data_IF_679894396570
#
_entry.id   IF_679894396570
#
_cell.length_a   1.000
_cell.length_b   1.000
_cell.length_c   1.000
_cell.angle_alpha   90.00
_cell.angle_beta   90.00
_cell.angle_gamma   90.00
#
_symmetry.space_group_name_H-M   'P 1'
#
loop_
_entity.id
_entity.type
_entity.pdbx_description
1 polymer ?
#
# COMPACT_ATOMS: atom_id res chain seq x y z
N UNK A 1 -6.79 8.45 -65.59
CA UNK A 1 -7.18 8.01 -66.08
C UNK A 1 -7.97 6.22 -66.45
N UNK A 2 -8.81 5.79 -65.87
CA UNK A 2 -9.33 4.49 -66.18
C UNK A 2 -11.20 4.86 -65.35
N UNK A 3 -11.99 4.89 -66.69
CA UNK A 3 -13.19 4.90 -66.25
C UNK A 3 -13.98 4.10 -65.37
N UNK A 4 -14.66 4.16 -64.64
CA UNK A 4 -15.54 2.81 -63.94
C UNK A 4 -16.95 2.90 -64.24
N UNK A 5 -17.55 2.29 -65.28
CA UNK A 5 -18.98 2.67 -65.71
C UNK A 5 -18.89 1.64 -66.63
N UNK A 6 -19.51 0.62 -65.64
CA UNK A 6 -20.95 -0.02 -66.48
C UNK A 6 -20.85 -1.39 -66.10
N UNK A 7 -21.42 -1.69 -64.62
CA UNK A 7 -22.22 -2.50 -64.07
C UNK A 7 -23.42 -2.62 -64.28
N UNK A 8 -23.87 -3.61 -65.06
CA UNK A 8 -25.11 -4.22 -64.98
C UNK A 8 -26.25 -4.01 -63.96
N UNK A 9 -27.14 -3.38 -63.85
CA UNK A 9 -28.61 -3.75 -62.29
C UNK A 9 -28.83 -4.78 -62.46
N UNK A 10 -28.42 -6.01 -61.83
CA UNK A 10 -28.92 -6.56 -61.24
C UNK A 10 -30.46 -6.65 -60.75
N UNK A 11 -31.88 -7.21 -61.64
CA UNK A 11 -32.64 -7.25 -61.19
C UNK A 11 -33.40 -7.70 -59.53
N UNK A 12 -33.80 -6.78 -58.44
CA UNK A 12 -34.13 -6.98 -56.96
C UNK A 12 -35.11 -8.06 -57.66
N UNK A 13 -35.08 -9.47 -57.43
CA UNK A 13 -36.73 -10.07 -56.94
C UNK A 13 -37.33 -9.54 -55.70
N UNK A 14 -38.42 -9.20 -55.75
CA UNK A 14 -39.12 -8.60 -54.62
C UNK A 14 -38.96 -9.94 -53.74
N UNK A 15 -38.91 -9.40 -52.33
CA UNK A 15 -39.08 -9.89 -51.09
C UNK A 15 -40.59 -10.79 -51.27
N UNK A 16 -40.80 -11.70 -51.00
CA UNK A 16 -41.87 -13.01 -51.21
C UNK A 16 -43.19 -12.19 -49.40
N UNK A 17 -44.03 -11.73 -50.11
CA UNK A 17 -44.85 -11.09 -49.01
C UNK A 17 -45.62 -12.75 -48.49
N UNK A 18 -45.30 -13.10 -47.32
CA UNK A 18 -46.26 -13.88 -46.36
C UNK A 18 -45.33 -15.35 -45.68
N UNK A 19 -44.20 -15.04 -45.36
CA UNK A 19 -43.48 -16.55 -44.21
C UNK A 19 -43.81 -15.90 -42.53
N UNK A 20 -44.70 -16.73 -42.52
CA UNK A 20 -45.02 -16.61 -41.35
C UNK A 20 -43.50 -16.21 -39.87
N UNK A 21 -43.51 -15.35 -39.35
CA UNK A 21 -42.18 -15.53 -38.28
C UNK A 21 -42.65 -16.51 -37.63
N UNK A 22 -42.06 -17.15 -37.05
CA UNK A 22 -41.62 -17.84 -36.12
C UNK A 22 -41.16 -17.36 -34.84
N UNK A 23 -40.84 -17.94 -33.80
CA UNK A 23 -40.37 -17.16 -32.34
C UNK A 23 -39.31 -16.39 -32.91
N UNK A 24 -39.24 -15.30 -32.71
CA UNK A 24 -37.84 -14.49 -32.90
C UNK A 24 -36.41 -14.98 -32.60
N UNK A 25 -35.91 -15.54 -31.34
CA UNK A 25 -35.22 -16.62 -30.88
C UNK A 25 -34.55 -17.61 -31.92
N UNK A 26 -35.64 -18.10 -32.87
CA UNK A 26 -35.22 -19.30 -34.12
C UNK A 26 -34.70 -18.14 -35.12
N UNK A 27 -35.41 -17.17 -35.59
CA UNK A 27 -35.43 -16.02 -36.67
C UNK A 27 -34.10 -15.68 -36.50
N UNK A 28 -33.21 -15.15 -35.26
CA UNK A 28 -32.01 -14.42 -34.79
C UNK A 28 -30.97 -15.73 -35.01
N UNK A 29 -31.35 -17.24 -35.04
CA UNK A 29 -30.09 -18.11 -34.79
C UNK A 29 -29.81 -18.73 -36.18
N UNK A 30 -31.32 -19.10 -36.78
CA UNK A 30 -31.30 -19.96 -37.97
C UNK A 30 -31.79 -19.11 -39.30
N UNK A 31 -31.84 -17.95 -39.63
CA UNK A 31 -32.11 -17.47 -40.92
C UNK A 31 -31.25 -17.55 -41.71
N UNK A 32 -31.26 -17.00 -42.65
CA UNK A 32 -30.47 -16.33 -43.56
C UNK A 32 -30.01 -15.03 -43.41
N UNK A 33 -28.34 -15.12 -43.09
CA UNK A 33 -28.08 -13.44 -42.33
C UNK A 33 -28.55 -12.50 -43.56
N UNK A 34 -29.71 -11.63 -42.72
CA UNK A 34 -30.12 -10.69 -43.60
C UNK A 34 -29.10 -9.95 -44.43
N UNK A 35 -29.46 -9.79 -45.97
CA UNK A 35 -28.61 -9.50 -46.67
C UNK A 35 -28.54 -7.64 -46.45
N UNK A 36 -27.85 -7.23 -45.59
CA UNK A 36 -27.66 -5.79 -45.28
C UNK A 36 -27.30 -4.84 -46.29
N UNK A 37 -27.92 -4.33 -47.29
CA UNK A 37 -27.39 -3.57 -47.99
C UNK A 37 -26.38 -2.70 -47.59
N UNK A 38 -25.15 -2.90 -48.53
CA UNK A 38 -24.22 -2.07 -47.70
C UNK A 38 -24.27 -0.91 -47.82
N UNK A 39 -24.52 0.24 -47.00
CA UNK A 39 -24.49 1.46 -46.54
C UNK A 39 -23.22 2.08 -47.35
N UNK A 40 -23.69 2.72 -48.39
CA UNK A 40 -23.01 3.89 -49.22
C UNK A 40 -21.91 4.20 -48.30
N UNK A 41 -20.43 3.58 -48.40
CA UNK A 41 -19.24 3.83 -47.33
C UNK A 41 -19.33 5.08 -47.58
N UNK A 42 -19.58 5.96 -46.50
CA UNK A 42 -18.96 6.98 -46.20
C UNK A 42 -17.66 6.98 -45.73
N UNK A 43 -16.77 7.78 -46.44
CA UNK A 43 -15.50 7.86 -46.79
C UNK A 43 -14.42 7.58 -45.46
N UNK A 44 -15.66 8.79 -44.48
CA UNK A 44 -14.73 8.43 -43.14
C UNK A 44 -16.39 8.15 -42.30
N UNK A 45 -16.44 7.31 -41.26
CA UNK A 45 -17.01 7.26 -40.02
C UNK A 45 -17.43 8.27 -39.36
N UNK A 46 -16.74 9.39 -39.45
CA UNK A 46 -17.34 10.66 -38.66
C UNK A 46 -17.23 11.56 -39.53
N UNK A 47 -17.28 13.07 -39.03
CA UNK A 47 -17.71 14.09 -39.79
C UNK A 47 -16.12 14.96 -39.80
N UNK A 48 -15.59 15.27 -40.76
CA UNK A 48 -14.33 15.87 -40.43
C UNK A 48 -14.03 16.62 -39.16
N UNK A 49 -15.00 17.22 -38.64
CA UNK A 49 -14.56 17.85 -37.52
C UNK A 49 -14.11 16.62 -36.69
N UNK A 50 -14.77 15.55 -36.32
CA UNK A 50 -14.52 14.91 -35.40
C UNK A 50 -13.36 14.51 -35.83
N UNK A 51 -13.04 14.15 -36.95
CA UNK A 51 -11.39 13.89 -38.01
C UNK A 51 -10.79 14.67 -37.32
N UNK A 52 -10.65 16.05 -37.44
CA UNK A 52 -10.17 16.97 -36.72
C UNK A 52 -9.83 16.86 -34.45
N UNK A 53 -10.43 17.03 -34.24
CA UNK A 53 -10.87 16.64 -32.83
C UNK A 53 -10.05 15.67 -32.54
N UNK A 54 -10.21 14.44 -32.83
CA UNK A 54 -9.27 13.23 -32.67
C UNK A 54 -8.19 13.16 -32.95
N UNK A 55 -7.66 13.98 -34.30
CA UNK A 55 -6.24 14.42 -34.90
C UNK A 55 -5.41 15.23 -33.64
N UNK A 56 -6.13 16.32 -33.21
CA UNK A 56 -5.39 17.03 -32.44
C UNK A 56 -5.51 16.50 -31.03
N UNK A 57 -6.12 15.95 -30.38
CA UNK A 57 -6.21 14.53 -29.32
C UNK A 57 -4.76 13.74 -29.88
N UNK A 58 -4.53 13.20 -30.45
CA UNK A 58 -3.42 12.10 -30.90
C UNK A 58 -2.47 12.81 -30.99
N UNK A 59 -2.33 14.06 -31.39
CA UNK A 59 -0.60 14.81 -31.51
C UNK A 59 -0.37 15.51 -30.17
N UNK A 60 -1.65 16.17 -29.21
CA UNK A 60 -1.47 16.40 -27.85
C UNK A 60 -0.60 15.32 -27.42
N UNK A 61 -1.67 14.05 -27.52
CA UNK A 61 -1.03 12.73 -26.25
C UNK A 61 0.54 12.18 -26.93
N UNK A 62 0.79 12.58 -28.33
CA UNK A 62 1.96 11.89 -28.33
C UNK A 62 3.02 12.72 -28.20
N UNK A 63 2.64 13.95 -28.48
CA UNK A 63 3.43 15.19 -27.72
C UNK A 63 4.11 15.48 -26.31
N UNK A 64 3.02 14.91 -25.76
CA UNK A 64 3.16 14.39 -24.24
C UNK A 64 3.82 13.65 -23.53
N UNK A 65 3.44 12.46 -24.39
CA UNK A 65 4.24 10.71 -24.53
C UNK A 65 5.66 11.17 -24.80
N UNK A 66 5.98 11.93 -26.10
CA UNK A 66 7.51 12.18 -26.55
C UNK A 66 8.28 12.71 -25.18
N UNK A 67 7.98 13.53 -24.95
CA UNK A 67 8.92 14.35 -24.18
C UNK A 67 8.57 13.75 -22.60
N UNK A 68 7.32 12.78 -22.06
CA UNK A 68 7.25 12.67 -20.72
C UNK A 68 8.48 11.24 -20.88
N UNK A 69 8.90 11.03 -21.94
CA UNK A 69 9.94 9.82 -21.89
C UNK A 69 11.30 10.37 -22.25
N UNK A 70 11.36 11.77 -22.26
CA UNK A 70 12.70 11.81 -22.22
C UNK A 70 13.53 12.61 -21.10
N UNK A 71 14.83 12.27 -21.32
CA UNK A 71 15.49 12.25 -19.91
C UNK A 71 15.05 13.97 -18.90
N UNK A 72 14.46 13.98 -17.83
CA UNK A 72 14.18 14.97 -17.24
C UNK A 72 15.76 15.62 -16.44
N UNK A 73 17.08 15.34 -17.25
CA UNK A 73 17.83 15.56 -16.28
C UNK A 73 19.02 15.60 -18.08
N UNK A 74 19.78 16.45 -17.61
CA UNK A 74 21.26 16.81 -18.82
C UNK A 74 20.35 17.95 -19.24
N UNK A 75 20.78 18.35 -20.50
CA UNK A 75 21.07 19.39 -21.58
C UNK A 75 19.41 19.63 -21.59
N UNK A 76 18.36 18.41 -21.85
CA UNK A 76 16.81 18.29 -22.14
C UNK A 76 16.02 18.81 -20.64
N UNK A 77 16.43 18.98 -19.19
CA UNK A 77 15.68 19.41 -18.24
C UNK A 77 15.06 20.38 -18.55
N UNK A 78 15.37 21.25 -19.00
CA UNK A 78 14.66 22.84 -18.68
C UNK A 78 13.76 22.48 -19.81
N UNK A 79 14.09 22.51 -21.33
CA UNK A 79 12.76 22.01 -22.24
C UNK A 79 11.38 21.11 -21.60
N UNK A 80 12.27 19.61 -20.86
CA UNK A 80 11.25 19.00 -20.43
C UNK A 80 9.98 19.10 -19.66
N UNK A 81 10.82 20.34 -18.52
CA UNK A 81 10.34 20.55 -17.57
C UNK A 81 9.21 21.81 -17.54
N UNK A 82 9.48 22.87 -18.44
CA UNK A 82 8.71 23.68 -19.27
C UNK A 82 7.55 22.77 -20.55
N UNK A 83 8.20 22.56 -21.03
CA UNK A 83 7.10 22.10 -22.22
C UNK A 83 5.96 21.35 -21.52
N UNK A 84 6.25 20.64 -20.50
CA UNK A 84 5.37 19.74 -19.85
C UNK A 84 4.12 20.28 -18.85
N UNK A 85 5.10 21.85 -18.06
CA UNK A 85 3.68 22.74 -17.57
C UNK A 85 3.23 23.65 -18.49
N UNK A 86 3.82 23.51 -19.75
CA UNK A 86 2.96 24.73 -20.53
C UNK A 86 1.77 23.84 -20.53
N UNK A 87 1.70 22.52 -21.35
CA UNK A 87 0.67 21.62 -21.69
C UNK A 87 0.37 20.93 -20.56
N UNK A 88 -0.03 21.40 -19.88
CA UNK A 88 -0.86 20.80 -18.39
C UNK A 88 -0.11 19.05 -18.94
N UNK A 89 1.08 18.68 -18.94
CA UNK A 89 1.37 16.96 -19.62
C UNK A 89 1.40 16.78 -18.31
N UNK A 90 1.35 16.84 -16.96
CA UNK A 90 1.44 16.08 -15.68
C UNK A 90 0.11 15.92 -15.52
N UNK A 91 -0.70 16.90 -15.22
CA UNK A 91 -1.58 16.69 -14.98
C UNK A 91 -2.80 15.86 -15.69
N UNK A 92 -2.32 16.01 -17.05
CA UNK A 92 -2.96 14.90 -17.85
C UNK A 92 -2.67 13.32 -17.61
N UNK A 93 -1.47 13.08 -17.68
CA UNK A 93 -0.68 11.99 -17.23
C UNK A 93 -1.28 11.21 -16.29
N UNK A 94 -1.28 11.94 -15.01
CA UNK A 94 -1.98 11.57 -13.72
C UNK A 94 -3.29 11.43 -13.78
N UNK A 95 -3.72 12.11 -14.75
CA UNK A 95 -5.50 12.18 -14.79
C UNK A 95 -6.12 11.28 -15.47
N UNK A 96 -5.55 10.36 -16.81
CA UNK A 96 -5.41 9.43 -17.52
C UNK A 96 -4.96 7.93 -16.93
N UNK A 97 -3.89 8.18 -15.57
CA UNK A 97 -3.57 7.03 -15.66
C UNK A 97 -2.30 6.49 -15.90
N UNK A 98 -1.51 7.29 -17.29
CA UNK A 98 -0.60 6.81 -17.85
C UNK A 98 0.72 6.97 -16.85
N UNK A 99 0.71 7.25 -15.79
CA UNK A 99 2.14 7.09 -15.25
C UNK A 99 2.54 5.19 -14.89
N UNK A 100 3.51 4.43 -16.17
CA UNK A 100 3.52 3.67 -15.67
C UNK A 100 4.95 3.83 -15.22
N UNK A 101 5.19 2.90 -14.05
CA UNK A 101 6.61 2.73 -13.34
C UNK A 101 7.61 1.71 -13.78
N UNK A 102 8.51 2.57 -14.44
CA UNK A 102 9.47 1.85 -15.05
C UNK A 102 10.18 0.45 -14.22
N UNK A 103 9.66 0.44 -13.09
CA UNK A 103 10.31 -0.51 -12.43
C UNK A 103 9.70 -1.85 -13.21
N UNK A 104 8.59 -1.88 -13.50
CA UNK A 104 7.84 -3.00 -14.06
C UNK A 104 8.67 -3.50 -15.62
N UNK A 105 10.04 -2.61 -16.07
CA UNK A 105 10.71 -2.84 -16.86
C UNK A 105 12.25 -3.10 -16.54
N UNK A 106 12.04 -3.44 -15.51
CA UNK A 106 13.56 -3.56 -14.34
C UNK A 106 13.88 -5.05 -14.79
N UNK A 107 15.28 -5.29 -15.09
CA UNK A 107 15.83 -6.77 -15.43
C UNK A 107 15.43 -7.32 -14.47
N UNK A 108 14.98 -7.54 -13.07
CA UNK A 108 14.48 -8.40 -12.16
C UNK A 108 13.30 -7.34 -11.47
N UNK A 109 12.18 -7.71 -12.61
CA UNK A 109 10.94 -6.45 -11.52
C UNK A 109 10.20 -7.74 -10.19
N UNK A 110 9.41 -7.41 -9.14
CA UNK A 110 9.04 -7.84 -8.54
C UNK A 110 8.19 -9.32 -8.52
N UNK A 111 8.34 -10.23 -8.52
CA UNK A 111 8.32 -11.77 -8.90
C UNK A 111 6.72 -12.31 -7.84
N UNK A 112 6.96 -11.35 -6.66
CA UNK A 112 6.28 -11.76 -5.51
C UNK A 112 4.52 -11.38 -5.54
N UNK A 113 3.13 -11.60 -5.83
CA UNK A 113 2.21 -11.17 -5.81
C UNK A 113 1.91 -11.43 -4.18
N UNK A 114 1.28 -9.93 -3.25
CA UNK A 114 1.51 -10.39 -2.15
C UNK A 114 -0.39 -9.60 -1.88
N UNK A 115 -1.47 -10.56 -1.11
CA UNK A 115 -2.08 -10.45 -0.87
C UNK A 115 -2.48 -10.12 0.74
N UNK A 116 -3.16 -9.40 1.54
CA UNK A 116 -3.76 -9.43 2.90
C UNK A 116 -4.83 -9.86 3.20
N UNK A 117 -5.14 -11.08 4.00
CA UNK A 117 -6.04 -11.04 4.62
C UNK A 117 -6.55 -10.50 6.15
N UNK A 118 -7.88 -10.29 5.84
CA UNK A 118 -8.20 -9.71 7.85
C UNK A 118 -9.03 -10.53 8.25
N UNK A 119 -8.44 -11.04 8.82
CA UNK A 119 -9.72 -12.13 9.99
C UNK A 119 -10.05 -11.49 11.41
N UNK A 120 -10.92 -11.37 11.89
CA UNK A 120 -11.66 -11.16 13.17
C UNK A 120 -12.05 -12.12 13.82
N UNK A 121 -11.72 -12.02 15.10
CA UNK A 121 -12.40 -13.16 16.11
C UNK A 121 -12.96 -12.70 16.97
N UNK A 122 -14.13 -13.66 16.86
CA UNK A 122 -15.25 -13.00 17.72
C UNK A 122 -14.92 -13.51 19.33
N UNK A 123 -15.78 -13.00 20.21
CA UNK A 123 -15.75 -13.81 21.80
C UNK A 123 -16.02 -14.51 21.64
N UNK A 124 -16.22 -15.72 21.09
CA UNK A 124 -16.75 -17.04 21.02
C UNK A 124 -15.42 -17.79 21.08
N UNK A 125 -14.55 -16.84 20.07
CA UNK A 125 -13.02 -17.71 19.62
C UNK A 125 -13.05 -18.36 17.90
N UNK A 126 -14.37 -17.98 17.39
CA UNK A 126 -14.35 -18.08 16.18
C UNK A 126 -13.94 -17.09 14.96
N UNK A 127 -13.11 -17.68 13.95
CA UNK A 127 -12.44 -16.96 13.20
C UNK A 127 -13.29 -16.57 12.17
N UNK A 128 -13.53 -15.30 11.69
CA UNK A 128 -14.61 -14.62 10.86
C UNK A 128 -13.81 -13.97 9.00
N UNK A 129 -13.48 -14.39 8.43
CA UNK A 129 -12.66 -13.95 7.16
C UNK A 129 -13.66 -12.35 7.01
N UNK A 130 -12.81 -11.40 7.27
CA UNK A 130 -14.00 -10.07 6.99
C UNK A 130 -14.16 -9.58 5.64
N UNK A 131 -13.55 -10.11 4.82
CA UNK A 131 -13.97 -10.28 3.49
C UNK A 131 -13.60 -8.66 2.55
N UNK A 132 -12.41 -8.56 3.39
CA UNK A 132 -11.93 -6.94 3.02
C UNK A 132 -10.69 -7.46 2.56
N UNK A 133 -10.37 -8.57 1.76
CA UNK A 133 -8.94 -8.76 1.20
C UNK A 133 -9.11 -7.81 -0.12
N UNK A 134 -8.05 -7.46 -0.25
CA UNK A 134 -7.74 -6.07 -1.17
C UNK A 134 -8.31 -6.52 -2.79
N UNK A 135 -7.87 -7.87 -3.14
CA UNK A 135 -8.37 -8.54 -4.08
C UNK A 135 -9.14 -9.20 -4.50
N UNK A 136 -9.70 -10.15 -3.39
CA UNK A 136 -10.61 -11.28 -3.51
C UNK A 136 -12.05 -11.17 -4.27
N UNK A 137 -12.37 -9.74 -4.54
CA UNK A 137 -13.43 -9.51 -5.14
C UNK A 137 -13.35 -7.76 -5.33
N UNK A 138 -13.26 -7.60 -7.06
CA UNK A 138 -12.78 -6.08 -7.57
C UNK A 138 -14.38 -5.19 -6.89
N UNK A 139 -14.63 -5.47 -5.65
CA UNK A 139 -15.60 -4.41 -5.12
C UNK A 139 -14.82 -2.97 -4.78
N UNK A 140 -13.61 -2.29 -5.53
CA UNK A 140 -13.32 -1.35 -5.59
C UNK A 140 -12.56 -1.07 -7.10
N UNK A 141 -13.89 -0.42 -7.64
CA UNK A 141 -13.13 0.07 -9.16
C UNK A 141 -12.64 1.38 -8.48
N UNK A 142 -11.68 1.47 -7.97
CA UNK A 142 -11.24 3.18 -7.37
C UNK A 142 -11.06 4.13 -9.26
N UNK A 143 -12.85 4.51 -9.57
CA UNK A 143 -12.33 5.39 -10.37
C UNK A 143 -11.41 6.90 -9.91
N UNK A 144 -11.68 6.87 -8.44
CA UNK A 144 -10.60 7.99 -7.52
C UNK A 144 -10.12 7.52 -6.80
N UNK A 145 -8.81 7.59 -6.24
CA UNK A 145 -7.83 7.27 -5.24
C UNK A 145 -8.06 8.19 -4.00
N UNK A 146 -9.10 7.36 -3.14
CA UNK A 146 -9.56 7.59 -1.83
C UNK A 146 -8.87 7.35 -0.58
N UNK A 147 -8.98 7.40 0.45
CA UNK A 147 -8.05 7.25 1.71
C UNK A 147 -8.07 5.54 2.04
N UNK A 148 -9.46 5.45 1.85
CA UNK A 148 -9.58 3.38 1.65
C UNK A 148 -8.51 3.04 0.79
N UNK A 149 -8.01 2.96 -0.21
CA UNK A 149 -7.43 2.25 -1.28
C UNK A 149 -5.84 3.02 -0.85
N UNK A 150 -5.72 3.98 -0.33
CA UNK A 150 -4.52 4.18 0.16
C UNK A 150 -4.20 3.57 1.23
N UNK A 151 -4.83 3.24 2.64
CA UNK A 151 -4.59 2.17 3.52
C UNK A 151 -4.52 0.98 3.62
N UNK A 152 -5.35 0.21 2.24
CA UNK A 152 -5.63 -1.12 2.13
C UNK A 152 -4.47 -1.16 1.15
N UNK A 153 -3.57 -0.49 0.08
CA UNK A 153 -2.26 -0.13 -0.54
C UNK A 153 -0.80 -0.55 0.40
N UNK A 154 -0.99 0.03 1.47
CA UNK A 154 -0.19 0.60 2.51
C UNK A 154 -0.44 -0.87 3.88
N UNK A 155 -1.33 -1.38 3.52
CA UNK A 155 -1.82 -2.50 5.11
C UNK A 155 -0.15 -3.36 5.15
N UNK A 156 0.00 -3.79 3.64
CA UNK A 156 1.19 -5.33 3.50
C UNK A 156 2.39 -4.49 3.99
N UNK A 157 3.02 -5.09 5.36
CA UNK A 157 4.09 -5.18 5.66
C UNK A 157 4.07 -3.26 6.54
N UNK A 158 3.40 -3.19 6.46
CA UNK A 158 3.60 -1.33 7.43
C UNK A 158 2.64 -1.51 8.26
N UNK A 159 3.35 -1.90 10.02
CA UNK A 159 2.33 -2.23 11.08
C UNK A 159 1.61 -1.01 11.57
N UNK A 160 2.13 -0.08 11.14
CA UNK A 160 1.53 1.63 11.88
C UNK A 160 0.12 1.19 11.26
N UNK A 161 -0.10 0.66 9.44
CA UNK A 161 -1.22 1.22 8.77
C UNK A 161 -1.91 -0.10 9.34
N UNK A 162 -1.76 -1.15 9.56
CA UNK A 162 -2.48 -2.58 10.21
C UNK A 162 -2.76 -2.06 11.63
N UNK A 163 -2.47 -1.11 12.38
CA UNK A 163 -2.99 -0.53 13.39
C UNK A 163 -4.27 0.06 13.88
N UNK A 164 -3.94 1.36 12.47
CA UNK A 164 -5.06 2.09 12.77
C UNK A 164 -6.11 1.30 11.42
N UNK A 165 -6.06 0.56 11.18
CA UNK A 165 -7.13 -0.18 10.33
C UNK A 165 -7.29 -1.33 11.12
N UNK A 166 -7.29 -2.14 11.83
CA UNK A 166 -7.22 -3.48 13.16
C UNK A 166 -8.49 -1.97 13.76
N UNK A 167 -7.73 -0.98 14.23
CA UNK A 167 -8.55 -0.18 15.20
C UNK A 167 -10.23 0.20 14.74
N UNK A 168 -10.19 0.14 13.33
CA UNK A 168 -11.37 0.53 12.50
C UNK A 168 -11.95 -0.73 12.42
N UNK A 169 -11.74 -1.98 11.61
CA UNK A 169 -12.48 -3.36 11.95
C UNK A 169 -12.84 -3.35 13.13
N UNK A 170 -12.13 -3.00 14.44
CA UNK A 170 -13.09 -3.61 15.71
C UNK A 170 -14.13 -3.03 15.72
N UNK A 171 -13.90 -1.69 15.02
CA UNK A 171 -15.28 -0.73 15.75
C UNK A 171 -16.49 -1.08 14.49
N UNK A 172 -16.16 -0.99 13.26
CA UNK A 172 -17.16 -1.98 12.10
C UNK A 172 -17.41 -3.45 12.49
N UNK A 173 -16.63 -4.07 13.19
CA UNK A 173 -17.16 -5.40 13.42
C UNK A 173 -18.53 -5.26 14.59
N UNK A 174 -18.04 -3.86 15.83
CA UNK A 174 -18.88 -3.84 16.59
C UNK A 174 -20.32 -3.02 16.38
N UNK A 175 -20.31 -2.81 14.74
CA UNK A 175 -21.15 -1.86 14.68
C UNK A 175 -22.29 -2.71 13.90
N UNK A 176 -21.59 -3.76 13.27
CA UNK A 176 -22.57 -4.66 12.24
C UNK A 176 -22.76 -5.71 13.15
N UNK A 177 -22.48 -5.88 14.86
CA UNK A 177 -22.74 -7.34 16.15
C UNK A 177 -22.85 -6.69 17.12
N UNK A 178 -24.28 -5.75 17.07
CA UNK A 178 -24.97 -5.18 18.22
C UNK A 178 -24.31 -4.41 18.86
N UNK A 179 -22.75 -3.91 18.81
CA UNK A 179 -22.26 -3.21 19.46
C UNK A 179 -21.44 -4.42 20.33
N UNK A 180 -21.48 -5.63 20.23
CA UNK A 180 -20.30 -6.81 20.90
C UNK A 180 -18.90 -6.56 19.46
N UNK A 181 -17.93 -6.23 20.22
CA UNK A 181 -16.13 -6.03 20.09
C UNK A 181 -15.99 -7.20 19.74
N UNK A 182 -15.08 -7.21 18.76
CA UNK A 182 -14.41 -8.78 18.19
C UNK A 182 -13.22 -8.55 19.91
N UNK A 183 -12.41 -10.07 19.61
CA UNK A 183 -11.67 -10.02 20.57
C UNK A 183 -10.37 -9.59 19.91
N UNK A 184 -9.59 -10.16 18.64
CA UNK A 184 -8.47 -9.70 17.95
C UNK A 184 -8.88 -9.70 16.61
N UNK A 185 -7.89 -9.21 15.98
CA UNK A 185 -7.75 -8.95 14.59
C UNK A 185 -6.69 -9.35 13.88
N UNK A 186 -6.56 -10.29 13.08
CA UNK A 186 -5.46 -10.78 12.48
C UNK A 186 -4.81 -10.90 11.46
N UNK A 187 -3.93 -10.00 10.74
CA UNK A 187 -3.73 -9.95 9.54
C UNK A 187 -3.18 -10.98 9.01
N UNK A 188 -3.06 -11.71 8.06
CA UNK A 188 -2.46 -12.73 6.93
C UNK A 188 -1.92 -12.19 5.88
N UNK A 189 -0.22 -12.21 5.73
CA UNK A 189 0.07 -12.29 4.27
C UNK A 189 -0.17 -13.59 3.75
N UNK A 190 -0.89 -13.55 2.54
CA UNK A 190 -0.62 -14.48 1.27
C UNK A 190 -0.01 -13.93 0.73
N UNK A 191 0.78 -14.54 -0.07
CA UNK A 191 1.81 -14.13 -1.38
C UNK A 191 2.37 -15.62 -1.92
N UNK A 192 2.11 -15.11 -3.67
CA UNK A 192 1.77 -16.14 -4.76
C UNK A 192 4.02 -15.83 -5.55
N UNK A 193 3.99 -16.35 -5.91
CA UNK A 193 5.52 -16.47 -7.08
C UNK A 193 4.96 -16.43 -8.81
N UNK A 194 5.19 -15.17 -9.20
CA UNK A 194 4.79 -15.01 -10.21
C UNK A 194 5.77 -15.75 -11.32
N UNK A 195 4.98 -16.61 -12.29
CA UNK A 195 6.07 -17.61 -12.64
C UNK A 195 7.61 -16.75 -14.09
N UNK A 196 7.96 -17.73 -14.53
CA UNK A 196 9.19 -16.54 -15.70
C UNK A 196 8.26 -16.44 -16.67
N UNK A 197 8.33 -15.76 -17.46
CA UNK A 197 7.78 -15.57 -19.01
C UNK A 197 7.43 -16.89 -19.81
N UNK A 198 8.83 -17.77 -19.86
CA UNK A 198 9.11 -18.85 -20.59
C UNK A 198 8.25 -19.86 -19.98
N UNK A 199 7.58 -19.93 -18.20
CA UNK A 199 7.26 -21.27 -17.85
C UNK A 199 5.94 -20.48 -18.27
N UNK A 200 5.07 -19.50 -18.57
CA UNK A 200 3.82 -19.24 -18.83
C UNK A 200 3.25 -19.20 -20.16
N UNK A 201 4.48 -19.00 -21.12
CA UNK A 201 4.88 -19.58 -22.64
C UNK A 201 4.57 -21.03 -23.23
N UNK A 202 5.12 -21.60 -22.07
CA UNK A 202 5.29 -22.77 -22.13
C UNK A 202 3.99 -23.75 -22.00
N UNK A 203 3.16 -23.45 -21.22
CA UNK A 203 1.89 -24.00 -20.44
C UNK A 203 0.61 -23.57 -21.21
N UNK A 204 0.89 -23.01 -22.64
CA UNK A 204 0.01 -22.42 -23.54
C UNK A 204 -1.78 -21.96 -22.68
N UNK A 205 -2.15 -21.83 -21.33
CA UNK A 205 -3.48 -21.61 -20.97
C UNK A 205 -3.13 -20.04 -20.09
N UNK A 206 -1.90 -19.14 -20.46
CA UNK A 206 -1.74 -18.21 -19.55
C UNK A 206 -1.58 -18.43 -17.90
N UNK A 207 -1.32 -17.45 -17.10
CA UNK A 207 -1.14 -17.30 -15.42
C UNK A 207 -2.31 -16.93 -15.15
N UNK A 208 -3.36 -17.82 -14.19
CA UNK A 208 -4.04 -17.77 -13.18
C UNK A 208 -3.48 -17.76 -11.91
N UNK A 209 -3.32 -16.21 -11.01
CA UNK A 209 -3.03 -16.10 -10.08
C UNK A 209 -3.77 -16.59 -8.92
N UNK A 210 -4.92 -16.53 -8.85
CA UNK A 210 -5.80 -17.06 -8.06
C UNK A 210 -5.82 -18.91 -7.64
N UNK A 211 -5.24 -19.59 -8.44
CA UNK A 211 -5.02 -21.08 -8.96
C UNK A 211 -3.72 -21.21 -8.07
N UNK A 212 -2.73 -20.05 -8.13
CA UNK A 212 -0.90 -20.13 -7.93
C UNK A 212 -0.89 -21.04 -6.28
N UNK A 213 0.09 -21.82 -6.45
CA UNK A 213 0.46 -22.12 -4.75
C UNK A 213 0.68 -20.64 -4.36
N UNK A 214 0.53 -20.59 -3.30
CA UNK A 214 0.53 -19.71 -2.11
C UNK A 214 1.36 -20.01 -0.88
N UNK A 215 1.96 -19.10 -0.55
CA UNK A 215 2.65 -19.09 1.24
C UNK A 215 1.75 -18.35 1.90
N UNK A 216 1.76 -18.44 3.14
CA UNK A 216 0.91 -17.28 4.18
C UNK A 216 1.55 -17.47 5.38
N UNK A 217 1.62 -15.89 5.90
CA UNK A 217 2.38 -16.05 7.04
C UNK A 217 1.61 -15.22 8.09
N UNK A 218 1.45 -15.28 9.00
CA UNK A 218 0.59 -14.40 9.78
C UNK A 218 1.30 -12.67 10.43
N UNK A 219 0.78 -11.79 10.06
CA UNK A 219 2.13 -10.82 10.90
C UNK A 219 1.56 -10.18 12.00
N UNK A 220 0.56 -8.91 12.31
CA UNK A 220 0.23 -8.20 13.37
C UNK A 220 -1.05 -8.89 13.91
N UNK A 221 -1.39 -8.97 14.73
CA UNK A 221 -2.56 -9.46 15.67
C UNK A 221 -2.93 -8.42 16.67
N UNK A 222 -3.93 -7.93 16.49
CA UNK A 222 -4.30 -6.69 17.34
C UNK A 222 -5.50 -6.53 18.29
N UNK A 223 -5.21 -7.30 19.65
CA UNK A 223 -6.60 -6.77 20.04
C UNK A 223 -7.36 -5.94 20.18
N UNK A 224 -8.50 -6.16 20.07
CA UNK A 224 -9.46 -4.42 20.12
C UNK A 224 -10.01 -4.02 21.37
N UNK A 225 -9.66 -5.01 22.48
CA UNK A 225 -9.54 -4.27 23.56
C UNK A 225 -8.61 -3.15 23.95
N UNK A 226 -7.32 -2.87 23.51
CA UNK A 226 -6.24 -2.78 24.16
C UNK A 226 -5.81 -1.91 22.81
N UNK A 227 -6.30 -1.74 21.92
CA UNK A 227 -5.67 -1.10 20.59
C UNK A 227 -6.53 0.51 20.48
N UNK A 228 -5.65 1.46 20.01
CA UNK A 228 -6.49 2.76 20.82
C UNK A 228 -7.56 3.06 19.42
N UNK A 229 -8.39 3.74 19.91
CA UNK A 229 -9.29 3.87 19.16
C UNK A 229 -10.14 2.33 18.47
N UNK A 230 -9.97 1.55 19.20
CA UNK A 230 -10.69 0.19 18.76
C UNK A 230 -11.68 0.07 19.06
N UNK A 231 -12.14 0.39 19.79
CA UNK A 231 -13.68 0.47 20.26
C UNK A 231 -14.63 2.14 20.20
N UNK A 232 -15.84 1.73 20.01
CA UNK A 232 -16.71 2.74 19.60
C UNK A 232 -17.03 3.84 20.52
N UNK A 233 -17.25 4.85 19.99
CA UNK A 233 -17.42 5.98 21.73
C UNK A 233 -19.06 5.60 21.40
N UNK A 234 -19.49 6.60 22.70
CA UNK A 234 -20.83 7.11 23.00
C UNK A 234 -21.06 7.33 22.16
N UNK A 235 -20.91 8.88 21.46
CA UNK A 235 -21.89 9.47 20.48
C UNK A 235 -21.83 8.81 19.28
N UNK A 236 -20.88 7.76 18.68
CA UNK A 236 -21.39 6.94 17.39
C UNK A 236 -22.10 5.97 18.22
N UNK A 237 -22.12 5.08 19.84
CA UNK A 237 -22.78 3.80 19.92
C UNK A 237 -24.54 5.14 19.76
N UNK A 238 -24.61 6.05 20.26
CA UNK A 238 -25.93 6.73 19.99
C UNK A 238 -26.33 6.65 18.87
N UNK A 239 -25.62 7.76 17.92
CA UNK A 239 -26.23 7.33 16.17
C UNK A 239 -26.02 5.83 16.03
N UNK A 240 -25.75 4.83 16.17
CA UNK A 240 -26.17 3.19 16.04
C UNK A 240 -27.16 2.82 16.80
N UNK A 241 -27.85 3.50 17.89
CA UNK A 241 -28.88 2.99 18.76
C UNK A 241 -28.43 1.94 19.68
N UNK A 242 -26.48 1.62 19.71
CA UNK A 242 -26.30 0.97 20.90
C UNK A 242 -26.40 1.52 22.21
N UNK A 243 -26.13 0.69 23.04
CA UNK A 243 -26.05 0.65 24.36
C UNK A 243 -24.56 1.47 24.73
N UNK A 244 -24.90 2.56 25.69
CA UNK A 244 -23.40 3.67 26.17
C UNK A 244 -22.41 2.19 26.78
N UNK A 245 -21.44 2.85 26.69
CA UNK A 245 -20.07 2.04 27.34
C UNK A 245 -19.55 2.90 28.68
N UNK A 246 -18.92 2.45 29.64
CA UNK A 246 -18.11 3.49 30.25
C UNK A 246 -16.98 3.36 29.61
N UNK A 247 -16.97 5.15 29.03
CA UNK A 247 -15.19 5.27 28.04
C UNK A 247 -14.70 5.74 28.62
N UNK A 248 -14.40 5.89 30.23
CA UNK A 248 -13.03 5.76 30.68
C UNK A 248 -12.45 4.47 30.55
N UNK A 249 -13.09 3.61 31.16
CA UNK A 249 -12.40 1.98 31.29
C UNK A 249 -12.30 1.17 29.74
N UNK A 250 -13.00 1.90 29.13
CA UNK A 250 -13.40 1.05 27.71
C UNK A 250 -12.91 1.23 26.38
N UNK A 251 -12.94 2.97 26.73
CA UNK A 251 -12.91 3.62 25.23
C UNK A 251 -11.04 4.05 25.35
N UNK A 252 -10.27 3.43 24.46
CA UNK A 252 -8.72 3.87 24.44
C UNK A 252 -8.84 5.38 23.50
N UNK A 253 -8.52 6.33 24.12
CA UNK A 253 -8.25 8.07 23.19
C UNK A 253 -6.82 7.68 22.89
N UNK A 254 -6.67 8.22 21.89
CA UNK A 254 -5.18 8.96 21.66
C UNK A 254 -4.73 9.61 22.36
N UNK A 255 -3.85 9.61 22.83
CA UNK A 255 -3.20 10.09 23.98
C UNK A 255 -2.11 11.23 22.88
N UNK A 256 -2.54 12.76 23.29
CA UNK A 256 -2.69 13.88 22.67
C UNK A 256 -1.64 14.00 23.70
N UNK A 257 -0.38 14.76 22.87
CA UNK A 257 0.77 15.18 23.37
C UNK A 257 0.62 16.38 22.70
N UNK A 258 0.73 17.68 23.48
CA UNK A 258 0.71 19.14 23.34
C UNK A 258 2.18 19.73 23.10
N UNK A 259 2.75 20.52 22.48
CA UNK A 259 3.96 21.18 22.50
C UNK A 259 4.64 21.41 23.59
N UNK A 260 3.36 21.82 24.81
CA UNK A 260 3.83 22.23 26.01
C UNK A 260 4.13 20.51 27.16
N UNK A 261 3.52 19.41 27.14
CA UNK A 261 3.77 18.23 27.50
C UNK A 261 5.02 17.68 26.85
N UNK A 262 5.73 17.84 25.85
CA UNK A 262 7.07 17.97 25.46
C UNK A 262 8.08 18.82 25.66
N UNK A 263 7.79 20.07 26.24
CA UNK A 263 8.61 20.85 26.66
C UNK A 263 8.64 20.86 28.13
N UNK A 264 8.04 20.68 28.94
CA UNK A 264 7.90 20.23 30.38
C UNK A 264 8.72 18.54 30.54
N UNK A 265 8.20 17.86 29.47
CA UNK A 265 9.18 16.40 29.78
C UNK A 265 10.64 16.71 29.57
N UNK A 266 10.73 17.67 28.66
CA UNK A 266 12.37 18.20 28.08
C UNK A 266 13.28 18.75 29.60
N UNK A 267 12.04 19.66 29.97
CA UNK A 267 12.80 20.30 30.99
C UNK A 267 12.96 19.28 32.60
N UNK A 268 11.80 18.19 32.45
CA UNK A 268 12.47 17.29 33.00
C UNK A 268 13.48 15.90 33.22
N UNK A 269 13.58 16.17 32.11
CA UNK A 269 15.21 15.36 31.37
C UNK A 269 16.06 15.99 31.70
N UNK A 270 16.55 17.31 31.47
CA UNK A 270 17.77 18.17 31.60
C UNK A 270 17.69 18.41 33.37
N UNK A 271 16.87 18.54 33.98
CA UNK A 271 17.00 18.20 35.20
C UNK A 271 17.60 17.28 35.75
N UNK A 272 16.57 16.53 36.10
CA UNK A 272 17.28 14.64 35.94
C UNK A 272 18.66 14.10 35.31
N UNK A 273 18.80 14.99 34.31
CA UNK A 273 20.26 14.79 34.03
C UNK A 273 21.39 15.37 35.11
N UNK A 274 21.14 16.43 35.34
CA UNK A 274 21.94 17.78 35.84
C UNK A 274 21.96 17.10 37.33
N UNK A 275 20.82 16.45 38.17
CA UNK A 275 20.93 15.77 39.34
C UNK A 275 22.39 14.42 39.13
N UNK A 276 22.24 13.89 37.93
CA UNK A 276 23.14 12.80 38.04
C UNK A 276 24.26 12.70 37.53
N UNK A 277 24.49 14.12 36.75
CA UNK A 277 25.97 14.58 37.18
C UNK A 277 26.27 14.92 38.18
N UNK A 278 25.75 15.69 38.83
CA UNK A 278 25.81 16.33 39.97
C UNK A 278 26.13 15.02 41.46
N UNK A 279 25.56 14.28 41.27
CA UNK A 279 25.61 13.11 42.04
C UNK A 279 27.08 12.30 42.11
N UNK A 280 27.40 12.11 40.62
CA UNK A 280 28.60 11.71 39.72
C UNK A 280 29.55 12.63 40.87
N UNK A 281 30.08 13.71 40.49
CA UNK A 281 30.92 14.86 40.96
C UNK A 281 30.79 14.43 42.75
N UNK A 282 29.72 14.50 43.15
CA UNK A 282 29.75 14.66 44.53
C UNK A 282 30.30 13.05 45.24
N UNK A 283 30.18 11.79 44.14
CA UNK A 283 30.87 10.73 44.49
C UNK A 283 32.05 10.71 44.49
N UNK A 284 32.73 11.74 43.25
CA UNK A 284 33.88 11.39 42.93
C UNK A 284 34.76 12.26 44.20
N UNK A 285 34.21 13.56 44.13
CA UNK A 285 34.82 14.23 45.43
C UNK A 285 34.72 13.50 46.65
N UNK A 286 33.77 12.67 46.77
CA UNK A 286 34.01 11.81 48.37
C UNK A 286 35.28 10.38 48.58
N UNK A 287 35.33 10.09 46.63
CA UNK A 287 36.21 9.54 46.85
C UNK A 287 37.76 9.85 47.35
N UNK A 288 37.74 10.92 46.48
CA UNK A 288 39.53 11.78 46.85
C UNK A 288 39.23 12.41 48.52
N UNK A 289 38.60 12.94 48.63
CA UNK A 289 38.58 12.97 50.39
C UNK A 289 38.69 11.82 51.01
N UNK A 290 38.69 10.66 50.81
CA UNK A 290 38.59 9.72 51.70
C UNK A 290 40.16 8.69 50.82
N UNK A 291 40.94 8.98 50.10
CA UNK A 291 42.14 9.09 49.52
C UNK A 291 43.01 9.45 50.09
N UNK A 292 42.82 11.03 50.79
CA UNK A 292 43.64 11.95 50.97
C UNK A 292 43.87 10.87 52.69
N UNK A 293 45.18 10.05 52.88
CA UNK A 293 45.67 9.95 53.93
C UNK A 293 46.69 10.76 55.17
N UNK A 294 45.81 10.94 56.41
CA UNK A 294 46.13 11.43 57.38
C UNK A 294 47.86 10.29 57.34
N UNK A 295 48.91 11.33 57.30
CA UNK A 295 50.03 10.64 57.53
C UNK A 295 50.47 10.07 58.43
N UNK A 296 50.49 8.63 58.34
CA UNK A 296 50.80 7.18 59.03
C UNK A 296 51.65 6.83 57.80
N UNK A 297 52.64 7.02 59.01
CA UNK A 297 54.17 6.40 58.44
C UNK A 297 54.44 5.05 58.17
N UNK A 298 54.98 4.34 56.83
CA UNK A 298 54.77 2.99 56.21
C UNK A 298 55.44 2.01 57.53
N UNK A 299 54.58 1.41 58.67
CA UNK A 299 55.16 0.82 59.16
C UNK A 299 55.41 -0.58 58.81
N UNK A 300 56.70 -0.99 58.18
CA UNK A 300 57.64 -2.48 57.49
C UNK A 300 57.00 -3.16 58.12
N UNK A 301 56.05 -4.08 58.25
CA UNK A 301 55.28 -5.75 58.40
C UNK A 301 56.32 -6.48 57.69
N UNK A 302 57.37 -6.50 58.11
CA UNK A 302 58.12 -8.33 57.93
C UNK A 302 57.11 -9.10 58.43
N UNK A 303 56.39 -10.13 57.25
CA UNK A 303 56.15 -10.97 57.36
C UNK A 303 57.16 -12.34 57.04
N UNK A 304 57.33 -13.23 58.35
CA UNK A 304 58.48 -13.94 58.46
C UNK A 304 58.26 -15.26 57.55
N UNK A 305 57.71 -14.93 55.72
CA UNK A 305 58.10 -15.53 54.52
C UNK A 305 58.86 -14.83 53.59
N UNK A 306 59.69 -15.02 52.95
CA UNK A 306 61.05 -14.40 52.32
C UNK A 306 59.77 -13.63 50.90
N UNK A 307 60.89 -12.83 50.22
CA UNK A 307 60.01 -12.05 48.68
C UNK A 307 59.22 -13.08 47.86
N UNK A 308 58.27 -12.75 48.23
CA UNK A 308 57.51 -13.60 46.66
C UNK A 308 58.15 -12.55 45.62
N UNK A 309 58.56 -13.45 44.38
CA UNK A 309 58.96 -13.06 43.40
C UNK A 309 57.70 -12.44 42.31
N UNK A 310 57.89 -11.41 42.08
CA UNK A 310 57.04 -10.54 40.99
C UNK A 310 56.66 -11.23 39.92
N UNK A 311 55.79 -12.14 39.02
CA UNK A 311 55.57 -12.52 37.83
C UNK A 311 55.65 -11.26 37.38
N UNK A 312 56.55 -10.55 36.99
CA UNK A 312 57.01 -9.41 35.94
C UNK A 312 58.23 -9.82 35.07
N UNK A 313 59.03 -10.65 34.29
CA UNK A 313 59.75 -10.41 33.36
C UNK A 313 58.67 -11.01 32.09
N UNK A 314 58.16 -10.60 30.82
CA UNK A 314 59.18 -9.67 29.89
C UNK A 314 58.33 -9.26 28.96
N UNK A 315 58.19 -7.52 29.27
CA UNK A 315 58.61 -7.41 27.45
C UNK A 315 59.95 -7.97 26.74
N UNK A 316 59.61 -8.66 25.51
CA UNK A 316 60.85 -8.90 24.81
C UNK A 316 60.37 -9.58 23.48
N UNK A 317 59.84 -8.48 22.47
CA UNK A 317 60.89 -8.85 20.86
C UNK A 317 60.15 -9.86 20.07
N UNK A 318 59.86 -9.34 19.07
CA UNK A 318 60.13 -10.11 17.53
C UNK A 318 58.94 -10.70 16.82
N UNK A 319 58.77 -10.11 15.69
CA UNK A 319 58.37 -10.64 14.24
C UNK A 319 57.13 -10.14 14.03
#
# INVERSE_FOLDING_TARGET
>A
MSDPSTEAPVELDAPAKGADAGPLHESLLHAAPARVERRASSRWAYPLWGVLVVSLFVLYHVSVLLVWNSPGKGLAKDFHKTFLKQVKGYEYFRGTRNNQSWAMFAPNPNRTNTFMRVFVEDQSGELWDFEQDIWGEDRYPYFWYDRRGKVNRRIDGKKHYQRIYGAWVCREWARQNNGEAAKSVTFVRRWTRVPKPQEVLAKKGGWNQWEAPHKQTEQETITCKTVVHGQLPNELRERYGLAPIDEEKEFRQVRTRTWWDKAERERERLEREAKRTQAREDSKNNKEAKTEPAGTEPTVKLDARGPLRDPKGDEARDQ
#
